data_IF_324713611152
#
_entry.id   IF_324713611152
#
_cell.length_a   1.000
_cell.length_b   1.000
_cell.length_c   1.000
_cell.angle_alpha   90.00
_cell.angle_beta   90.00
_cell.angle_gamma   90.00
#
_symmetry.space_group_name_H-M   'P 1'
#
loop_
_entity.id
_entity.type
_entity.pdbx_description
1 polymer ?
#
# COMPACT_ATOMS: atom_id res chain seq x y z
N UNK A 1 -16.31 26.94 -56.17
CA UNK A 1 -16.13 25.22 -55.94
C UNK A 1 -16.49 25.28 -54.66
N UNK A 2 -17.68 24.79 -54.32
CA UNK A 2 -18.44 24.93 -52.64
C UNK A 2 -17.94 23.06 -52.30
N UNK A 3 -17.61 23.06 -51.42
CA UNK A 3 -17.01 21.52 -51.28
C UNK A 3 -18.31 21.10 -49.71
N UNK A 4 -18.92 20.42 -50.53
CA UNK A 4 -20.25 20.29 -49.24
C UNK A 4 -19.37 19.32 -48.16
N UNK A 5 -19.69 19.62 -46.86
CA UNK A 5 -18.83 18.90 -45.76
C UNK A 5 -20.17 17.87 -45.16
N UNK A 6 -19.46 16.94 -45.04
CA UNK A 6 -20.31 15.58 -44.89
C UNK A 6 -20.25 15.89 -43.81
N UNK A 7 -21.63 16.22 -42.87
CA UNK A 7 -21.33 16.45 -41.37
C UNK A 7 -21.90 15.32 -40.93
N UNK A 8 -21.69 14.12 -41.38
CA UNK A 8 -22.53 12.55 -40.71
C UNK A 8 -22.12 12.76 -39.20
N UNK A 9 -23.52 12.97 -38.37
CA UNK A 9 -23.27 12.97 -36.95
C UNK A 9 -23.66 11.88 -37.10
N UNK A 10 -23.29 11.39 -35.36
CA UNK A 10 -23.52 9.92 -34.70
C UNK A 10 -24.93 9.99 -34.34
N UNK A 11 -25.54 8.13 -35.08
CA UNK A 11 -26.86 8.32 -35.00
C UNK A 11 -27.36 7.50 -33.42
N UNK A 12 -28.34 8.45 -32.82
CA UNK A 12 -28.49 8.14 -31.53
C UNK A 12 -28.61 6.40 -31.09
N UNK A 13 -28.96 5.70 -32.30
CA UNK A 13 -28.87 4.32 -32.37
C UNK A 13 -27.66 3.70 -31.73
N UNK A 14 -27.10 4.11 -32.76
CA UNK A 14 -25.09 3.78 -32.49
C UNK A 14 -24.68 4.12 -31.00
N UNK A 15 -25.31 5.44 -30.50
CA UNK A 15 -24.89 5.81 -29.28
C UNK A 15 -25.57 5.27 -28.09
N UNK A 16 -26.74 4.56 -28.41
CA UNK A 16 -27.18 3.80 -26.85
C UNK A 16 -27.05 2.50 -26.74
N UNK A 17 -26.48 1.79 -28.35
CA UNK A 17 -25.88 0.53 -28.07
C UNK A 17 -24.52 0.66 -27.83
N UNK A 18 -23.43 1.65 -27.76
CA UNK A 18 -22.47 1.85 -26.82
C UNK A 18 -22.83 1.69 -25.65
N UNK A 19 -23.27 3.03 -25.51
CA UNK A 19 -23.50 2.79 -23.23
C UNK A 19 -24.10 1.48 -22.92
N UNK A 20 -24.60 0.96 -23.79
CA UNK A 20 -25.44 -0.60 -23.20
C UNK A 20 -24.44 -1.21 -23.02
N UNK A 21 -23.18 -1.38 -24.05
CA UNK A 21 -22.34 -2.59 -23.76
C UNK A 21 -21.15 -2.00 -22.76
N UNK A 22 -20.87 -0.43 -22.41
CA UNK A 22 -20.19 -0.07 -21.51
C UNK A 22 -20.08 -0.36 -20.16
N UNK A 23 -22.20 -0.23 -19.82
CA UNK A 23 -22.68 -0.46 -18.67
C UNK A 23 -22.37 -1.95 -18.07
N UNK A 24 -22.83 -2.76 -19.16
CA UNK A 24 -22.29 -4.19 -19.08
C UNK A 24 -21.11 -4.64 -18.61
N UNK A 25 -19.99 -4.04 -19.07
CA UNK A 25 -18.58 -4.41 -19.10
C UNK A 25 -18.19 -3.52 -18.00
N UNK A 26 -18.53 -2.49 -17.60
CA UNK A 26 -18.58 -1.89 -16.17
C UNK A 26 -18.41 -2.99 -14.96
N UNK A 27 -19.99 -3.34 -14.94
CA UNK A 27 -20.70 -4.26 -13.91
C UNK A 27 -19.90 -5.23 -13.67
N UNK A 28 -19.27 -6.41 -14.95
CA UNK A 28 -18.14 -7.33 -14.31
C UNK A 28 -16.73 -7.16 -13.78
N UNK A 29 -16.21 -5.76 -14.30
CA UNK A 29 -15.05 -5.26 -14.17
C UNK A 29 -14.66 -4.97 -12.91
N UNK A 30 -15.74 -3.65 -12.38
CA UNK A 30 -16.12 -3.22 -11.19
C UNK A 30 -15.36 -4.03 -9.64
N UNK A 31 -15.98 -5.37 -9.41
CA UNK A 31 -15.80 -5.61 -7.90
C UNK A 31 -14.05 -6.40 -8.35
N UNK A 32 -13.86 -6.54 -9.62
CA UNK A 32 -12.18 -7.18 -9.74
C UNK A 32 -11.60 -5.93 -9.47
N UNK A 33 -11.66 -5.17 -10.07
CA UNK A 33 -10.83 -3.62 -9.74
C UNK A 33 -10.57 -3.31 -8.68
N UNK A 34 -11.43 -3.31 -7.21
CA UNK A 34 -11.50 -2.98 -6.46
C UNK A 34 -10.50 -3.67 -5.56
N UNK A 35 -10.42 -5.18 -5.77
CA UNK A 35 -9.86 -6.57 -5.11
C UNK A 35 -8.28 -5.52 -5.75
N UNK A 36 -8.04 -5.38 -6.95
CA UNK A 36 -6.74 -5.31 -7.38
C UNK A 36 -6.34 -3.83 -6.93
N UNK A 37 -7.26 -2.89 -6.62
CA UNK A 37 -7.08 -1.33 -6.18
C UNK A 37 -6.42 -1.63 -4.66
N UNK A 38 -7.03 -2.57 -3.69
CA UNK A 38 -6.62 -2.68 -2.64
C UNK A 38 -5.68 -3.68 -2.24
N UNK A 39 -5.20 -4.85 -3.15
CA UNK A 39 -3.88 -5.21 -2.91
C UNK A 39 -2.82 -4.39 -3.42
N UNK A 40 -2.82 -3.90 -4.09
CA UNK A 40 -1.91 -2.56 -4.67
C UNK A 40 -1.66 -1.58 -3.63
N UNK A 41 -2.44 -1.26 -3.03
CA UNK A 41 -2.55 -0.04 -1.82
C UNK A 41 -1.88 -1.08 -0.64
N UNK A 42 -1.73 -2.20 -0.21
CA UNK A 42 -1.46 -2.77 0.99
C UNK A 42 -0.05 -3.05 0.51
N UNK A 43 0.52 -4.01 -1.34
CA UNK A 43 1.84 -3.70 -1.40
C UNK A 43 2.65 -2.21 -1.50
N UNK A 44 1.95 -1.24 -1.35
CA UNK A 44 2.51 -0.23 -1.33
C UNK A 44 2.89 0.34 0.28
N UNK A 45 1.99 -0.01 0.58
CA UNK A 45 2.31 -0.25 2.66
C UNK A 45 2.89 -0.98 2.87
N UNK A 46 3.58 -1.82 2.67
CA UNK A 46 4.28 -2.77 2.93
C UNK A 46 5.85 -2.25 2.18
N UNK A 47 5.96 -2.10 0.88
CA UNK A 47 6.90 -0.79 0.43
C UNK A 47 7.81 -0.18 1.47
N UNK A 48 6.73 0.81 1.75
CA UNK A 48 6.46 1.96 2.76
C UNK A 48 7.75 1.67 4.12
N UNK A 49 6.60 0.45 4.95
CA UNK A 49 7.09 -0.31 6.09
C UNK A 49 8.56 -0.78 5.74
N UNK A 50 9.13 -1.28 4.58
CA UNK A 50 10.58 -1.54 4.38
C UNK A 50 11.70 -0.19 4.07
N UNK A 51 11.14 0.53 3.57
CA UNK A 51 11.59 2.20 3.20
C UNK A 51 11.89 2.40 5.02
N UNK A 52 10.74 2.75 6.57
CA UNK A 52 10.59 2.79 7.90
C UNK A 52 11.74 1.76 8.42
N UNK A 53 11.74 0.33 7.99
CA UNK A 53 12.99 -0.43 8.39
C UNK A 53 14.04 0.03 8.10
N UNK A 54 14.65 0.34 6.60
CA UNK A 54 15.81 0.50 6.03
C UNK A 54 16.25 2.07 7.06
N UNK A 55 15.54 3.05 7.34
CA UNK A 55 15.72 3.93 7.96
C UNK A 55 15.76 3.97 8.81
N UNK A 56 15.34 3.12 10.09
CA UNK A 56 16.17 2.94 11.45
C UNK A 56 17.11 2.22 11.52
N UNK A 57 17.49 1.11 10.54
CA UNK A 57 18.74 0.22 10.65
C UNK A 57 19.95 1.44 9.80
N UNK A 58 19.59 2.61 9.14
CA UNK A 58 20.86 3.49 8.84
C UNK A 58 21.07 4.67 10.18
N UNK A 59 20.00 4.80 10.45
CA UNK A 59 19.92 5.60 11.60
C UNK A 59 20.67 5.05 12.42
N UNK A 60 20.21 3.71 13.28
CA UNK A 60 21.23 2.74 14.35
C UNK A 60 22.38 2.27 13.45
N UNK A 61 22.87 2.21 12.62
CA UNK A 61 24.18 2.29 12.16
C UNK A 61 25.54 2.98 13.22
N UNK A 62 25.36 4.03 13.18
CA UNK A 62 25.80 5.33 13.91
C UNK A 62 25.17 5.45 15.70
N UNK A 63 24.18 4.71 15.91
CA UNK A 63 23.98 4.38 17.11
C UNK A 63 23.61 3.15 17.80
N UNK A 64 23.52 2.78 19.03
CA UNK A 64 23.13 1.53 19.65
C UNK A 64 21.86 1.32 19.27
N UNK A 65 21.38 -0.21 19.17
CA UNK A 65 20.38 -0.44 19.31
C UNK A 65 20.21 -0.87 20.44
N UNK A 66 18.75 -0.70 21.68
CA UNK A 66 18.47 -0.65 22.44
C UNK A 66 18.21 -2.07 22.64
N UNK A 67 17.99 -2.43 23.83
CA UNK A 67 18.04 -4.28 24.31
C UNK A 67 16.78 -4.65 23.61
N UNK A 68 15.44 -4.09 24.00
CA UNK A 68 14.21 -4.12 23.81
C UNK A 68 14.61 -4.04 21.68
N UNK A 69 14.92 -3.36 21.31
CA UNK A 69 15.34 -3.52 19.85
C UNK A 69 13.80 -2.34 19.35
N UNK A 70 13.62 -1.95 18.15
CA UNK A 70 12.92 -0.99 17.88
C UNK A 70 11.76 -1.58 16.78
N UNK A 71 10.77 -1.17 17.48
CA UNK A 71 9.61 -1.82 17.20
C UNK A 71 8.54 -0.52 16.02
N UNK A 72 8.40 -0.67 14.63
CA UNK A 72 7.98 0.01 13.84
C UNK A 72 6.40 -0.58 14.04
N UNK A 73 5.35 -0.17 14.19
CA UNK A 73 4.14 -0.03 14.02
C UNK A 73 3.10 0.62 13.52
N UNK A 74 1.52 -0.05 12.99
CA UNK A 74 0.90 1.05 12.61
C UNK A 74 -0.25 0.99 12.89
N UNK A 75 -1.30 1.80 12.38
CA UNK A 75 -3.03 1.35 12.97
C UNK A 75 -3.50 1.97 11.32
N UNK A 76 -4.87 1.38 11.86
CA UNK A 76 -5.30 1.73 10.62
C UNK A 76 -5.33 3.09 9.86
N UNK A 77 -5.17 3.56 8.60
CA UNK A 77 -5.35 4.98 8.61
C UNK A 77 -4.41 6.10 9.17
N UNK A 78 -3.59 5.31 10.17
CA UNK A 78 -2.61 5.88 10.79
C UNK A 78 -1.22 6.19 10.00
N UNK A 79 -0.19 6.51 10.26
CA UNK A 79 1.00 6.99 9.87
C UNK A 79 1.97 5.81 10.79
N UNK A 80 3.07 5.35 9.96
CA UNK A 80 3.95 4.41 11.26
C UNK A 80 4.64 5.07 11.88
N UNK A 81 4.95 4.61 12.95
CA UNK A 81 5.25 5.32 14.40
C UNK A 81 6.49 4.11 14.85
N UNK A 82 7.72 4.59 15.44
CA UNK A 82 8.59 3.77 15.69
C UNK A 82 8.76 3.88 17.31
N UNK A 83 8.97 2.78 18.10
CA UNK A 83 9.14 3.02 19.20
C UNK A 83 10.40 4.19 19.76
N UNK A 84 11.61 4.28 19.04
CA UNK A 84 12.67 5.12 19.49
C UNK A 84 11.96 6.61 19.97
N UNK A 85 10.53 7.33 19.80
CA UNK A 85 9.91 8.52 19.29
C UNK A 85 9.73 8.88 18.24
N UNK A 86 10.02 8.28 17.22
CA UNK A 86 10.22 8.42 15.59
C UNK A 86 11.66 9.31 15.10
N UNK A 87 12.53 8.88 16.16
CA UNK A 87 14.19 9.61 15.86
C UNK A 87 14.29 9.51 14.49
N UNK A 88 14.46 7.76 14.05
CA UNK A 88 15.18 7.70 12.82
C UNK A 88 14.09 7.80 11.57
N UNK A 89 12.76 7.72 11.68
CA UNK A 89 11.39 8.15 10.77
C UNK A 89 12.04 9.47 10.39
N UNK A 90 12.08 10.84 11.53
CA UNK A 90 11.84 12.20 11.57
C UNK A 90 13.64 12.54 10.51
N UNK A 91 14.24 11.60 10.76
CA UNK A 91 16.12 11.85 10.28
C UNK A 91 15.31 11.86 8.29
N UNK A 92 14.37 10.90 8.33
CA UNK A 92 14.56 10.52 6.88
C UNK A 92 13.12 11.03 6.30
N UNK A 93 12.37 12.23 7.07
CA UNK A 93 11.01 12.83 6.89
C UNK A 93 10.24 11.71 6.56
N UNK A 94 10.17 10.55 6.95
CA UNK A 94 9.06 8.96 7.13
C UNK A 94 8.21 9.02 8.01
N UNK A 95 8.24 10.10 9.16
CA UNK A 95 7.18 10.05 10.15
C UNK A 95 5.42 9.87 9.70
N UNK A 96 5.51 10.71 8.52
CA UNK A 96 3.80 10.88 7.72
C UNK A 96 3.80 10.02 6.93
N UNK A 97 4.68 8.60 6.70
CA UNK A 97 4.01 7.73 5.86
C UNK A 97 2.60 6.75 6.09
N UNK A 98 1.98 6.50 5.53
CA UNK A 98 0.15 6.58 6.15
C UNK A 98 0.39 4.87 5.39
N UNK A 99 -0.60 4.28 6.23
CA UNK A 99 -1.27 2.92 5.85
C UNK A 99 -2.73 3.07 5.14
N UNK A 100 -2.76 2.74 4.21
CA UNK A 100 -3.77 3.08 2.93
C UNK A 100 -4.46 2.20 2.72
N UNK A 101 -3.81 0.63 2.98
CA UNK A 101 -4.72 -0.48 2.87
C UNK A 101 -5.54 -1.26 3.57
N UNK A 102 -6.65 -1.98 3.81
CA UNK A 102 -7.10 -2.58 5.17
C UNK A 102 -6.94 -3.52 5.15
N UNK A 103 -6.16 -3.51 6.47
CA UNK A 103 -5.83 -4.49 6.92
C UNK A 103 -7.10 -5.24 8.08
N UNK A 104 -6.41 -6.61 8.11
CA UNK A 104 -7.30 -7.09 9.04
C UNK A 104 -7.09 -6.26 10.91
N UNK A 105 -8.08 -6.48 11.21
CA UNK A 105 -8.84 -5.51 12.65
C UNK A 105 -7.16 -6.13 14.01
N UNK A 106 -6.34 -5.44 13.83
CA UNK A 106 -5.10 -5.43 14.85
C UNK A 106 -3.81 -6.01 14.07
N UNK A 107 -3.59 -6.46 13.30
CA UNK A 107 -2.66 -7.10 12.22
C UNK A 107 -2.46 -6.41 10.96
N UNK A 108 -1.92 -5.26 11.55
CA UNK A 108 -1.84 -3.91 10.70
C UNK A 108 0.07 -3.80 10.65
N UNK A 109 0.21 -3.30 9.05
CA UNK A 109 2.24 -3.99 8.76
C UNK A 109 2.64 -2.95 9.91
N UNK A 110 4.08 -4.05 10.34
CA UNK A 110 4.53 -3.72 11.16
C UNK A 110 5.60 -4.32 11.41
N UNK A 111 6.87 -4.11 11.48
CA UNK A 111 8.25 -4.36 11.84
C UNK A 111 9.18 -4.05 13.31
N UNK A 112 9.87 -5.53 14.07
CA UNK A 112 10.54 -5.08 15.16
C UNK A 112 11.60 -5.60 14.45
N UNK A 113 12.82 -4.42 14.58
CA UNK A 113 14.54 -4.70 14.47
C UNK A 113 14.91 -5.19 16.01
N UNK A 114 15.38 -6.44 16.21
CA UNK A 114 16.21 -6.51 17.14
C UNK A 114 17.67 -6.04 17.45
N UNK A 115 17.92 -5.96 18.51
CA UNK A 115 19.47 -5.40 18.91
C UNK A 115 20.44 -6.77 17.77
N UNK A 116 20.47 -7.72 17.90
CA UNK A 116 21.18 -8.34 16.95
C UNK A 116 21.22 -7.98 15.32
N UNK A 117 20.54 -6.88 14.77
CA UNK A 117 19.28 -6.57 13.62
C UNK A 117 18.85 -7.07 12.79
N UNK A 118 18.10 -8.31 13.62
CA UNK A 118 16.80 -9.09 12.77
C UNK A 118 16.14 -8.49 12.42
N UNK A 119 15.31 -8.54 11.49
CA UNK A 119 13.71 -7.83 10.99
C UNK A 119 12.75 -8.86 11.21
N UNK A 120 12.14 -8.90 12.30
CA UNK A 120 10.87 -9.48 12.05
C UNK A 120 9.52 -8.42 11.99
N UNK A 121 8.91 -9.09 10.64
CA UNK A 121 7.67 -8.29 10.25
C UNK A 121 6.17 -8.97 10.89
N UNK A 122 5.43 -8.24 10.93
CA UNK A 122 4.39 -8.54 11.42
C UNK A 122 3.08 -7.70 10.66
N UNK A 123 1.85 -8.17 10.70
CA UNK A 123 0.82 -8.23 9.98
C UNK A 123 -0.15 -9.31 8.97
N UNK A 124 -1.22 -9.05 8.76
CA UNK A 124 -2.27 -9.55 7.84
C UNK A 124 -3.01 -9.12 7.36
N UNK A 125 -3.75 -9.29 6.15
CA UNK A 125 -4.41 -9.15 4.93
C UNK A 125 -4.83 -10.29 4.52
N UNK A 126 -6.05 -9.88 3.54
CA UNK A 126 -6.63 -11.22 2.35
C UNK A 126 -5.81 -11.64 1.73
N UNK A 127 -4.09 -10.36 1.30
CA UNK A 127 -3.58 -10.91 0.38
C UNK A 127 -2.14 -10.81 0.87
N UNK A 128 -2.27 -10.83 2.06
CA UNK A 128 -0.76 -10.44 2.24
C UNK A 128 -0.53 -10.89 3.55
N UNK A 129 0.56 -12.16 4.25
CA UNK A 129 1.28 -12.21 5.62
C UNK A 129 2.32 -12.00 5.98
N UNK A 130 2.82 -11.53 7.13
CA UNK A 130 4.10 -11.71 7.90
C UNK A 130 4.66 -13.39 8.29
N UNK A 131 6.00 -13.24 6.87
CA UNK A 131 6.70 -14.80 7.58
C UNK A 131 7.74 -14.28 7.98
N UNK A 132 8.27 -13.74 9.51
CA UNK A 132 9.56 -13.62 9.95
C UNK A 132 10.20 -12.60 9.26
N UNK A 133 10.91 -12.86 8.22
CA UNK A 133 11.93 -11.80 7.73
C UNK A 133 11.37 -10.96 6.60
N UNK A 134 10.03 -10.97 6.03
CA UNK A 134 9.26 -10.46 4.68
C UNK A 134 8.07 -10.94 4.63
N UNK A 135 7.09 -9.77 4.11
CA UNK A 135 5.58 -10.49 4.02
C UNK A 135 5.38 -11.17 2.47
N UNK A 136 4.73 -12.00 2.53
CA UNK A 136 4.27 -12.75 1.42
C UNK A 136 3.18 -12.87 1.15
N UNK A 137 2.31 -13.58 -0.27
CA UNK A 137 1.27 -12.95 -0.95
C UNK A 137 0.65 -14.69 0.29
N UNK A 138 -0.68 -14.11 0.19
CA UNK A 138 -1.94 -15.16 0.87
C UNK A 138 -1.94 -16.14 -0.38
N UNK A 139 -2.42 -17.49 -0.55
CA UNK A 139 -2.92 -17.98 -1.54
C UNK A 139 -3.92 -18.42 -1.56
#
# INVERSE_FOLDING_TARGET
MNKKMDNKGFSLVELIVVIAIMAVLIGVLAPQFIKYVEKSRQSTDITNLDSCVSAVKVYYTDHDIPDAGITITSSGGGNFTASDGNKALINVSAQNTKVKGKWNTGHFPGATITKSGDVNYSGTSDYYTASGDKFVPVN
#
